data_IF_267799475896
#
_entry.id   IF_267799475896
#
_cell.length_a   1.000
_cell.length_b   1.000
_cell.length_c   1.000
_cell.angle_alpha   90.00
_cell.angle_beta   90.00
_cell.angle_gamma   90.00
#
_symmetry.space_group_name_H-M   'P 1'
#
loop_
_entity.id
_entity.type
_entity.pdbx_description
1 polymer ?
#
# COMPACT_ATOMS: atom_id res chain seq x y z
N UNK A 1 27.01 23.13 -25.96
CA UNK A 1 25.82 21.96 -25.62
C UNK A 1 25.76 22.20 -24.91
N UNK A 2 25.00 22.97 -24.41
CA UNK A 2 24.17 22.45 -23.12
C UNK A 2 22.93 22.02 -23.55
N UNK A 3 22.95 20.69 -23.09
CA UNK A 3 21.67 19.54 -23.29
C UNK A 3 20.45 20.33 -21.64
N UNK A 4 19.87 21.14 -22.38
CA UNK A 4 18.85 21.54 -21.65
C UNK A 4 17.68 19.89 -20.83
N UNK A 5 18.26 20.11 -19.88
CA UNK A 5 17.67 18.87 -18.83
C UNK A 5 15.85 19.15 -19.16
N UNK A 6 15.77 17.91 -19.35
CA UNK A 6 14.27 17.47 -19.36
C UNK A 6 13.35 18.40 -18.28
N UNK A 7 11.95 18.96 -18.25
CA UNK A 7 11.73 19.15 -17.03
C UNK A 7 11.50 18.34 -15.77
N UNK A 8 11.68 18.13 -14.71
CA UNK A 8 11.41 17.85 -13.88
C UNK A 8 10.02 16.97 -13.83
N UNK A 9 9.64 15.85 -13.71
CA UNK A 9 8.08 15.45 -13.88
C UNK A 9 7.32 16.31 -12.78
N UNK A 10 6.38 17.32 -12.66
CA UNK A 10 5.30 17.49 -12.13
C UNK A 10 4.50 16.61 -12.42
N UNK A 11 4.25 15.22 -12.03
CA UNK A 11 3.25 15.13 -12.17
C UNK A 11 2.24 14.35 -10.89
N UNK A 12 1.48 15.11 -10.58
CA UNK A 12 0.66 15.33 -9.27
C UNK A 12 -0.27 13.87 -9.98
N UNK A 13 -0.12 12.98 -9.05
CA UNK A 13 -1.19 11.67 -8.37
C UNK A 13 -1.34 11.09 -9.09
N UNK A 14 -1.07 9.59 -8.99
CA UNK A 14 -2.39 8.30 -8.99
C UNK A 14 -3.47 8.36 -7.33
N UNK A 15 -4.15 9.50 -6.89
CA UNK A 15 -4.44 9.43 -5.78
C UNK A 15 -5.74 8.92 -5.66
N UNK A 16 -6.44 9.13 -6.87
CA UNK A 16 -8.15 8.22 -7.43
C UNK A 16 -7.73 6.85 -7.45
N UNK A 17 -6.84 6.56 -7.87
CA UNK A 17 -6.78 4.65 -7.70
C UNK A 17 -6.32 4.24 -6.35
N UNK A 18 -5.61 4.80 -5.69
CA UNK A 18 -4.72 5.01 -4.23
C UNK A 18 -6.65 4.82 -3.59
N UNK A 19 -7.11 5.22 -3.47
CA UNK A 19 -8.37 5.91 -3.03
C UNK A 19 -9.34 4.55 -3.79
N UNK A 20 -9.72 4.25 -4.76
CA UNK A 20 -10.33 3.06 -4.77
C UNK A 20 -9.58 1.68 -4.96
N UNK A 21 -8.40 1.49 -5.06
CA UNK A 21 -7.68 0.52 -4.18
C UNK A 21 -8.26 0.05 -2.74
N UNK A 22 -8.12 1.16 -1.64
CA UNK A 22 -8.22 1.12 -0.38
C UNK A 22 -9.34 1.03 -0.40
N UNK A 23 -10.63 1.07 -0.86
CA UNK A 23 -12.20 1.61 -0.92
C UNK A 23 -12.55 -0.26 -1.51
N UNK A 24 -11.85 -0.83 -2.07
CA UNK A 24 -12.13 -1.92 -2.79
C UNK A 24 -11.67 -2.83 -1.66
N UNK A 25 -10.08 -2.68 -1.31
CA UNK A 25 -9.88 -3.94 -0.43
C UNK A 25 -10.06 -3.66 1.38
N UNK A 26 -10.96 -2.81 1.87
CA UNK A 26 -11.94 -2.35 3.06
C UNK A 26 -13.02 -3.76 2.64
N UNK A 27 -13.62 -2.99 1.82
CA UNK A 27 -15.44 -3.67 1.36
C UNK A 27 -15.00 -5.68 1.00
N UNK A 28 -14.02 -5.71 0.41
CA UNK A 28 -13.37 -7.46 0.45
C UNK A 28 -13.41 -8.04 1.69
N UNK A 29 -12.16 -6.87 2.84
CA UNK A 29 -12.22 -7.43 3.71
C UNK A 29 -13.62 -7.97 4.85
N UNK A 30 -14.63 -7.03 4.50
CA UNK A 30 -15.67 -6.70 5.40
C UNK A 30 -16.50 -7.92 4.84
N UNK A 31 -16.32 -8.38 3.24
CA UNK A 31 -16.97 -9.54 2.76
C UNK A 31 -16.66 -10.93 3.59
N UNK A 32 -15.47 -10.64 3.39
CA UNK A 32 -14.23 -12.20 4.07
C UNK A 32 -14.82 -12.48 5.29
N UNK A 33 -15.66 -11.40 6.30
CA UNK A 33 -15.59 -11.70 7.22
C UNK A 33 -15.01 -10.95 8.69
N UNK A 34 -13.89 -9.80 8.34
CA UNK A 34 -13.13 -8.95 9.31
C UNK A 34 -14.46 -8.49 10.22
N UNK A 35 -13.53 -8.35 11.58
CA UNK A 35 -14.86 -7.73 12.33
C UNK A 35 -14.26 -6.68 11.88
N UNK A 36 -13.07 -5.36 11.42
CA UNK A 36 -12.87 -4.19 11.49
C UNK A 36 -11.34 -4.66 10.79
N UNK A 37 -10.85 -3.62 9.76
CA UNK A 37 -9.24 -3.74 9.26
C UNK A 37 -9.34 -1.98 9.00
N UNK A 38 -8.15 -2.00 8.85
CA UNK A 38 -7.45 -0.84 8.42
C UNK A 38 -6.50 -0.97 6.85
N UNK A 39 -6.32 -0.30 6.01
CA UNK A 39 -5.54 -0.09 5.06
C UNK A 39 -4.70 0.75 4.66
N UNK A 40 -3.67 0.48 4.21
CA UNK A 40 -2.54 1.78 3.28
C UNK A 40 -1.98 1.56 2.05
N UNK A 41 -2.68 2.18 1.76
CA UNK A 41 -1.93 2.51 0.32
C UNK A 41 -0.62 3.62 -0.05
N UNK A 42 0.52 3.46 -0.53
CA UNK A 42 1.50 3.64 -0.54
C UNK A 42 2.16 3.96 -2.00
N UNK A 43 2.13 5.09 -2.72
CA UNK A 43 3.04 5.29 -4.03
C UNK A 43 3.73 6.35 -3.73
N UNK A 44 5.52 6.19 -4.58
CA UNK A 44 6.57 7.06 -4.53
C UNK A 44 6.86 7.01 -5.94
N UNK A 45 7.40 8.51 -6.13
CA UNK A 45 8.17 8.66 -7.20
C UNK A 45 9.63 9.50 -6.86
N UNK A 46 10.17 8.82 -7.12
CA UNK A 46 11.50 9.24 -6.79
C UNK A 46 12.77 9.08 -7.94
N UNK A 47 13.27 10.34 -7.75
CA UNK A 47 14.18 10.77 -8.69
C UNK A 47 15.93 10.55 -7.76
N UNK A 48 16.75 9.95 -8.37
CA UNK A 48 18.09 9.54 -7.53
C UNK A 48 19.39 10.58 -8.90
N UNK A 49 20.12 11.62 -8.29
CA UNK A 49 21.33 12.22 -9.10
C UNK A 49 22.28 11.87 -8.41
N UNK A 50 23.43 11.52 -9.20
CA UNK A 50 24.61 10.75 -8.38
C UNK A 50 25.51 12.25 -9.22
N UNK A 51 26.45 12.46 -8.59
CA UNK A 51 27.73 13.44 -9.43
C UNK A 51 29.04 12.80 -8.49
N UNK A 52 30.12 12.85 -9.26
CA UNK A 52 31.62 12.25 -9.01
C UNK A 52 32.72 13.37 -9.54
N UNK A 53 33.15 13.89 -8.71
CA UNK A 53 34.26 14.62 -9.41
C UNK A 53 33.76 15.78 -9.93
N UNK A 54 32.42 16.73 -9.38
CA UNK A 54 31.71 18.07 -10.06
C UNK A 54 31.08 17.53 -11.64
N UNK A 55 31.68 16.15 -12.12
CA UNK A 55 30.55 15.45 -13.00
C UNK A 55 29.47 14.92 -12.80
N UNK A 56 27.92 15.07 -13.61
CA UNK A 56 27.28 14.11 -13.37
C UNK A 56 27.63 12.52 -14.05
N UNK A 57 27.49 11.95 -13.09
CA UNK A 57 26.89 10.47 -13.73
C UNK A 57 26.17 9.77 -13.92
N UNK A 58 25.09 9.93 -12.92
CA UNK A 58 24.01 8.83 -13.28
C UNK A 58 22.33 9.81 -12.58
N UNK A 59 21.07 9.59 -13.14
CA UNK A 59 20.18 10.25 -13.18
C UNK A 59 19.15 8.77 -13.11
N UNK A 60 18.35 8.40 -12.14
CA UNK A 60 17.87 7.58 -11.78
C UNK A 60 15.97 8.22 -11.59
N UNK A 61 15.09 7.41 -12.32
CA UNK A 61 13.66 7.71 -11.61
C UNK A 61 13.22 6.30 -11.73
N UNK A 62 12.41 5.92 -10.06
CA UNK A 62 12.02 5.08 -9.46
C UNK A 62 10.38 5.47 -9.11
N UNK A 63 9.82 4.54 -9.37
CA UNK A 63 7.96 5.01 -9.15
C UNK A 63 7.79 3.49 -8.88
N UNK A 64 7.10 3.53 -7.22
CA UNK A 64 6.73 2.54 -7.00
C UNK A 64 5.21 2.45 -6.29
N UNK A 65 4.33 1.52 -6.11
CA UNK A 65 2.93 1.67 -5.21
C UNK A 65 3.09 -0.10 -4.68
N UNK A 66 2.46 0.23 -3.81
CA UNK A 66 2.12 -0.89 -2.81
C UNK A 66 0.55 -0.47 -1.69
N UNK A 67 -0.40 -1.56 -1.66
CA UNK A 67 -1.25 -1.69 -0.76
C UNK A 67 -1.28 -2.66 0.45
N UNK A 68 -1.43 -2.18 1.71
CA UNK A 68 -1.18 -3.33 2.72
C UNK A 68 -2.91 -3.01 3.45
N UNK A 69 -3.02 -3.95 3.85
CA UNK A 69 -4.13 -4.67 5.07
C UNK A 69 -3.78 -5.20 6.20
N UNK A 70 -4.04 -4.59 7.36
CA UNK A 70 -4.34 -5.02 8.35
C UNK A 70 -6.06 -5.11 8.87
N UNK A 71 -6.20 -6.59 9.31
CA UNK A 71 -7.49 -6.92 9.66
C UNK A 71 -7.98 -7.94 10.95
N UNK A 72 -8.71 -7.33 11.35
CA UNK A 72 -8.79 -8.23 12.76
C UNK A 72 -10.64 -8.88 12.63
N UNK A 73 -10.17 -10.35 13.77
CA UNK A 73 -11.20 -11.32 13.49
C UNK A 73 -11.50 -11.44 14.76
N UNK A 74 -12.30 -10.99 15.66
CA UNK A 74 -12.92 -10.68 16.76
C UNK A 74 -11.25 -10.12 17.50
N UNK A 75 -10.21 -10.56 18.76
CA UNK A 75 -9.17 -9.95 19.28
C UNK A 75 -7.98 -10.49 18.59
N UNK A 76 -8.11 -11.45 17.38
CA UNK A 76 -6.92 -11.93 16.26
C UNK A 76 -6.86 -10.90 15.34
N UNK A 77 -5.68 -10.92 14.95
CA UNK A 77 -5.51 -9.91 13.84
C UNK A 77 -4.33 -10.06 13.05
N UNK A 78 -4.33 -10.45 11.37
CA UNK A 78 -2.91 -10.17 10.20
C UNK A 78 -3.01 -9.22 9.70
N UNK A 79 -1.78 -8.78 8.96
CA UNK A 79 -1.25 -8.31 8.77
C UNK A 79 -0.60 -8.84 6.96
N UNK A 80 -1.03 -8.09 5.87
CA UNK A 80 -0.63 -8.58 4.59
C UNK A 80 -0.11 -7.25 3.04
N UNK A 81 0.58 -7.55 2.81
CA UNK A 81 0.40 -6.33 1.64
C UNK A 81 1.21 -6.81 0.05
N UNK A 82 0.82 -6.20 -0.46
CA UNK A 82 1.06 -6.73 -1.74
C UNK A 82 1.16 -5.26 -2.75
N UNK A 83 1.87 -5.27 -4.14
CA UNK A 83 2.05 -4.70 -5.19
C UNK A 83 0.88 -4.78 -6.07
N UNK A 84 0.21 -6.12 -6.52
CA UNK A 84 -0.50 -6.34 -7.36
C UNK A 84 -1.72 -6.06 -6.95
N UNK A 85 -2.50 -4.97 -7.49
CA UNK A 85 -3.87 -4.18 -7.17
C UNK A 85 -5.20 -4.35 -8.27
N UNK A 86 -4.35 -5.78 -9.28
CA UNK A 86 -5.51 -6.24 -9.55
C UNK A 86 -6.81 -6.80 -8.79
N UNK A 87 -8.44 -6.68 -9.21
CA UNK A 87 -9.20 -7.03 -8.65
C UNK A 87 -9.00 -8.17 -8.11
N UNK A 88 -8.98 -9.37 -8.67
CA UNK A 88 -8.76 -10.52 -8.07
C UNK A 88 -7.69 -11.07 -7.16
N UNK A 89 -6.74 -10.53 -6.89
CA UNK A 89 -5.42 -10.29 -6.20
C UNK A 89 -5.52 -10.21 -5.08
N UNK A 90 -6.11 -9.20 -5.01
CA UNK A 90 -6.83 -8.34 -3.79
C UNK A 90 -7.46 -9.32 -3.36
N UNK A 91 -9.02 -9.40 -3.57
CA UNK A 91 -9.84 -10.26 -3.12
C UNK A 91 -9.22 -11.52 -2.71
N UNK A 92 -8.24 -12.30 -3.38
CA UNK A 92 -7.16 -13.38 -2.81
C UNK A 92 -6.58 -12.84 -1.49
N UNK A 93 -5.97 -12.04 -1.78
CA UNK A 93 -5.28 -11.37 -0.69
C UNK A 93 -5.83 -11.22 0.61
N UNK A 94 -7.21 -10.55 0.80
CA UNK A 94 -7.59 -10.67 1.81
C UNK A 94 -8.75 -11.96 2.12
N UNK A 95 -9.18 -12.74 1.50
CA UNK A 95 -9.30 -13.84 2.25
C UNK A 95 -8.44 -14.44 2.46
N UNK A 96 -7.03 -15.04 2.48
CA UNK A 96 -5.67 -15.28 2.64
C UNK A 96 -5.53 -14.60 4.31
N UNK A 97 -5.35 -13.14 4.26
CA UNK A 97 -5.32 -12.67 5.55
C UNK A 97 -6.53 -12.66 6.73
N UNK A 98 -8.04 -12.48 6.54
CA UNK A 98 -8.74 -13.31 7.25
C UNK A 98 -8.45 -14.94 7.26
N UNK A 99 -8.31 -15.53 7.14
CA UNK A 99 -7.55 -16.95 7.12
C UNK A 99 -6.69 -16.78 8.29
N UNK A 100 -5.35 -16.13 8.00
CA UNK A 100 -4.65 -16.16 8.73
C UNK A 100 -5.16 -15.70 10.04
N UNK A 101 -5.85 -14.40 10.12
CA UNK A 101 -6.29 -13.87 11.68
C UNK A 101 -7.18 -15.12 12.43
N UNK A 102 -7.16 -15.53 11.65
CA UNK A 102 -8.64 -16.89 12.68
C UNK A 102 -7.73 -17.43 12.82
N UNK A 103 -6.35 -17.96 12.48
CA UNK A 103 -5.72 -18.93 13.49
C UNK A 103 -4.39 -18.53 14.00
N UNK A 104 -4.40 -17.00 14.65
CA UNK A 104 -3.78 -16.34 15.28
C UNK A 104 -4.33 -16.42 16.89
N UNK A 105 -3.03 -16.00 18.13
CA UNK A 105 -3.65 -16.38 18.75
C UNK A 105 -4.10 -14.95 19.05
N UNK A 106 -5.38 -14.87 19.90
CA UNK A 106 -5.92 -13.38 20.10
C UNK A 106 -5.27 -12.54 21.47
N UNK A 107 -5.10 -10.96 21.22
CA UNK A 107 -4.43 -9.87 21.61
C UNK A 107 -5.66 -9.04 22.24
N UNK A 108 -4.97 -9.44 23.70
CA UNK A 108 -6.74 -8.40 24.57
C UNK A 108 -6.82 -6.84 23.57
N UNK A 109 -5.61 -6.27 23.20
CA UNK A 109 -5.48 -4.69 22.78
C UNK A 109 -6.06 -4.86 21.60
N UNK A 110 -5.90 -6.02 20.56
CA UNK A 110 -6.20 -6.18 19.19
C UNK A 110 -7.48 -5.37 18.82
N UNK A 111 -7.13 -3.47 18.19
CA UNK A 111 -8.30 -3.72 17.68
C UNK A 111 -8.15 -1.72 17.07
N UNK A 112 -9.17 -1.40 16.35
CA UNK A 112 -9.03 -0.29 15.55
C UNK A 112 -9.42 0.99 16.84
N UNK A 113 -8.68 2.12 17.03
CA UNK A 113 -8.91 2.87 17.98
C UNK A 113 -10.68 3.38 18.20
N UNK A 114 -10.56 3.75 19.76
CA UNK A 114 -12.56 4.01 19.70
C UNK A 114 -12.50 5.64 18.43
N UNK A 115 -13.61 5.59 18.13
CA UNK A 115 -14.37 6.90 17.77
C UNK A 115 -13.88 8.25 18.81
N UNK A 116 -13.42 9.83 18.24
CA UNK A 116 -13.20 10.47 19.08
C UNK A 116 -14.43 11.33 19.66
#
# INVERSE_FOLDING_TARGET
>A
MTEEGEPVSTAIRDFDSGQEAVAHILEAAKRAGATSADALYVWTDEENVTVRKGALEKIQASQSQGLGIRVFVGQAQSSISTRDLSRQHIDELVARAVAMARHTAAEPYAGLPEEL
#
